data_IF_212815957914
#
_entry.id   IF_212815957914
#
_cell.length_a   1.000
_cell.length_b   1.000
_cell.length_c   1.000
_cell.angle_alpha   90.00
_cell.angle_beta   90.00
_cell.angle_gamma   90.00
#
_symmetry.space_group_name_H-M   'P 1'
#
loop_
_entity.id
_entity.type
_entity.pdbx_description
1 polymer ?
#
# COMPACT_ATOMS: atom_id res chain seq x y z
N UNK A 1 -13.45 -6.11 -34.82
CA UNK A 1 -12.46 -6.42 -34.10
C UNK A 1 -12.94 -7.15 -32.76
N UNK A 2 -12.16 -8.48 -32.35
CA UNK A 2 -12.48 -9.22 -31.37
C UNK A 2 -11.67 -8.96 -30.19
N UNK A 3 -11.86 -9.09 -28.93
CA UNK A 3 -11.74 -9.06 -27.71
C UNK A 3 -10.26 -9.70 -27.60
N UNK A 4 -10.11 -10.67 -28.57
CA UNK A 4 -8.77 -11.66 -28.69
C UNK A 4 -7.82 -10.82 -29.23
N UNK A 5 -7.91 -10.35 -30.44
CA UNK A 5 -7.01 -9.56 -31.21
C UNK A 5 -6.78 -8.00 -30.42
N UNK A 6 -8.22 -7.31 -29.48
CA UNK A 6 -7.35 -5.83 -28.98
C UNK A 6 -6.49 -6.22 -27.90
N UNK A 7 -6.76 -7.44 -26.71
CA UNK A 7 -6.22 -8.37 -25.98
C UNK A 7 -4.29 -8.16 -26.25
N UNK A 8 -4.08 -8.68 -27.47
CA UNK A 8 -3.03 -9.07 -28.65
C UNK A 8 -2.15 -7.53 -28.38
N UNK A 9 -2.93 -7.17 -29.30
CA UNK A 9 -2.46 -5.32 -29.92
C UNK A 9 -2.06 -4.87 -28.05
N UNK A 10 -3.03 -5.17 -27.26
CA UNK A 10 -2.51 -4.19 -26.07
C UNK A 10 -1.38 -5.14 -25.38
N UNK A 11 -0.89 -6.30 -25.31
CA UNK A 11 -0.07 -6.92 -24.73
C UNK A 11 1.09 -6.19 -25.37
N UNK A 12 1.16 -6.26 -26.90
CA UNK A 12 2.61 -6.02 -27.88
C UNK A 12 2.93 -4.21 -27.46
N UNK A 13 1.87 -3.34 -27.59
CA UNK A 13 2.16 -2.17 -27.17
C UNK A 13 2.59 -1.34 -25.16
N UNK A 14 2.57 -2.61 -24.63
CA UNK A 14 2.43 -2.90 -23.36
C UNK A 14 3.96 -2.38 -22.71
N UNK A 15 4.60 -1.43 -22.34
CA UNK A 15 6.14 -1.38 -21.59
C UNK A 15 6.02 -1.81 -20.52
N UNK A 16 6.52 -3.01 -20.97
CA UNK A 16 6.63 -4.26 -19.89
C UNK A 16 7.70 -5.20 -20.30
N UNK A 17 8.49 -5.61 -19.33
CA UNK A 17 9.53 -6.89 -19.94
C UNK A 17 9.27 -7.91 -20.45
N UNK A 18 9.50 -8.52 -21.16
CA UNK A 18 9.28 -9.73 -21.79
C UNK A 18 8.57 -11.21 -21.03
N UNK A 19 9.16 -11.37 -19.77
CA UNK A 19 8.29 -12.24 -18.92
C UNK A 19 6.84 -11.49 -18.12
N UNK A 20 7.19 -10.23 -17.87
CA UNK A 20 5.95 -9.93 -17.79
C UNK A 20 4.75 -10.03 -18.73
N UNK A 21 5.00 -9.76 -19.76
CA UNK A 21 4.04 -10.03 -21.25
C UNK A 21 3.73 -11.76 -21.11
N UNK A 22 4.99 -12.39 -21.22
CA UNK A 22 4.16 -13.62 -20.89
C UNK A 22 3.32 -13.94 -20.01
N UNK A 23 3.63 -13.53 -18.52
CA UNK A 23 2.58 -13.82 -17.50
C UNK A 23 0.80 -13.23 -17.96
N UNK A 24 0.85 -12.14 -18.35
CA UNK A 24 -0.15 -11.57 -18.92
C UNK A 24 -0.87 -12.20 -19.97
N UNK A 25 -0.11 -12.86 -20.85
CA UNK A 25 -0.47 -13.35 -21.73
C UNK A 25 -1.11 -15.05 -21.66
N UNK A 26 -0.78 -15.60 -20.55
CA UNK A 26 -0.95 -16.79 -19.75
C UNK A 26 -2.17 -16.49 -18.76
N UNK A 27 -2.69 -15.23 -18.32
CA UNK A 27 -4.15 -15.11 -17.08
C UNK A 27 -4.95 -14.95 -18.15
N UNK A 28 -4.68 -14.11 -19.22
CA UNK A 28 -5.72 -14.07 -20.20
C UNK A 28 -6.02 -15.13 -21.19
N UNK A 29 -5.63 -15.99 -21.88
CA UNK A 29 -5.88 -17.37 -21.78
C UNK A 29 -6.36 -18.20 -20.85
N UNK A 30 -6.07 -17.98 -19.19
CA UNK A 30 -6.57 -18.86 -19.03
C UNK A 30 -8.16 -18.19 -18.22
N UNK A 31 -8.08 -17.20 -18.21
CA UNK A 31 -9.52 -16.83 -16.90
C UNK A 31 -10.61 -15.74 -18.17
N UNK A 32 -9.67 -15.09 -18.70
CA UNK A 32 -10.51 -13.79 -19.73
C UNK A 32 -10.83 -14.37 -21.37
N UNK A 33 -9.99 -15.02 -22.26
CA UNK A 33 -10.32 -15.50 -23.37
C UNK A 33 -11.33 -16.25 -23.79
N UNK A 34 -11.96 -17.41 -22.76
CA UNK A 34 -12.44 -18.35 -22.46
C UNK A 34 -13.74 -17.91 -22.74
N UNK A 35 -14.24 -16.87 -22.20
CA UNK A 35 -15.32 -15.64 -22.29
C UNK A 35 -15.48 -14.80 -23.08
N UNK A 36 -14.41 -13.98 -23.20
CA UNK A 36 -14.47 -12.47 -23.86
C UNK A 36 -13.49 -12.95 -25.44
N UNK A 37 -12.96 -13.94 -25.51
CA UNK A 37 -12.02 -13.94 -26.62
C UNK A 37 -12.51 -13.91 -28.08
N UNK A 38 -13.39 -14.27 -28.48
CA UNK A 38 -14.57 -14.79 -29.72
C UNK A 38 -15.28 -13.34 -29.90
N UNK A 39 -15.37 -12.52 -27.88
CA UNK A 39 -16.42 -12.10 -28.72
C UNK A 39 -16.01 -10.30 -29.21
N UNK A 40 -17.01 -9.98 -30.44
CA UNK A 40 -16.69 -8.35 -30.60
C UNK A 40 -16.99 -7.02 -29.51
N UNK A 41 -15.92 -6.48 -29.60
CA UNK A 41 -15.38 -5.57 -28.75
C UNK A 41 -16.62 -4.60 -28.21
N UNK A 42 -17.26 -4.12 -29.32
CA UNK A 42 -18.11 -3.22 -29.15
C UNK A 42 -19.67 -4.16 -28.86
N UNK A 43 -19.96 -5.00 -28.56
CA UNK A 43 -20.88 -5.81 -28.15
C UNK A 43 -20.81 -6.39 -26.67
N UNK A 44 -19.11 -5.92 -26.62
CA UNK A 44 -19.25 -6.20 -24.74
C UNK A 44 -20.21 -5.41 -23.69
N UNK A 45 -20.77 -5.61 -23.44
CA UNK A 45 -22.12 -5.07 -22.03
C UNK A 45 -21.45 -5.04 -20.71
N UNK A 46 -22.10 -4.08 -20.04
CA UNK A 46 -21.69 -4.29 -18.60
C UNK A 46 -22.33 -5.24 -17.57
N UNK A 47 -23.14 -6.01 -18.52
CA UNK A 47 -23.89 -7.01 -17.83
C UNK A 47 -22.79 -8.39 -17.65
N UNK A 48 -22.36 -8.72 -18.73
CA UNK A 48 -21.65 -9.30 -19.46
C UNK A 48 -20.19 -9.27 -18.40
N UNK A 49 -19.79 -7.89 -18.49
CA UNK A 49 -18.31 -8.03 -17.48
C UNK A 49 -19.16 -8.49 -16.22
N UNK A 50 -20.27 -8.04 -15.22
CA UNK A 50 -20.41 -8.22 -14.11
C UNK A 50 -20.81 -10.11 -13.69
N UNK A 51 -21.34 -10.34 -15.12
CA UNK A 51 -21.49 -12.05 -14.83
C UNK A 51 -19.96 -12.74 -14.74
N UNK A 52 -19.07 -12.34 -15.39
CA UNK A 52 -17.98 -12.73 -15.55
C UNK A 52 -17.07 -12.16 -14.31
N UNK A 53 -17.48 -11.59 -13.41
CA UNK A 53 -16.84 -11.09 -12.30
C UNK A 53 -17.55 -11.88 -11.28
N UNK A 54 -18.68 -12.25 -11.42
CA UNK A 54 -19.31 -13.11 -10.36
C UNK A 54 -18.82 -14.63 -10.29
N UNK A 55 -18.35 -14.98 -11.54
CA UNK A 55 -17.81 -16.37 -11.60
C UNK A 55 -16.52 -16.29 -10.64
N UNK A 56 -15.68 -15.51 -11.59
CA UNK A 56 -14.22 -15.24 -10.84
C UNK A 56 -14.24 -14.76 -9.41
N UNK A 57 -14.84 -14.49 -8.77
CA UNK A 57 -14.87 -14.08 -7.66
C UNK A 57 -15.21 -15.71 -6.83
N UNK A 58 -15.93 -16.53 -6.74
CA UNK A 58 -15.83 -18.04 -6.27
C UNK A 58 -15.04 -18.70 -6.69
N UNK A 59 -13.88 -18.72 -8.09
CA UNK A 59 -12.88 -19.25 -8.09
C UNK A 59 -11.10 -18.60 -7.51
N UNK A 60 -11.09 -17.65 -7.73
CA UNK A 60 -9.84 -16.91 -7.21
C UNK A 60 -9.88 -16.48 -6.21
N UNK A 61 -8.64 -16.58 -5.56
CA UNK A 61 -8.17 -15.55 -4.27
C UNK A 61 -8.00 -14.35 -4.80
N UNK A 62 -8.06 -13.29 -3.32
CA UNK A 62 -9.08 -11.74 -3.61
C UNK A 62 -7.64 -11.11 -4.56
N UNK A 63 -5.79 -11.61 -4.27
CA UNK A 63 -4.92 -10.45 -4.99
C UNK A 63 -5.12 -11.16 -6.62
N UNK A 64 -5.79 -12.50 -6.61
CA UNK A 64 -6.04 -12.77 -8.09
C UNK A 64 -6.60 -12.74 -8.90
N UNK A 65 -7.30 -11.78 -8.34
CA UNK A 65 -9.27 -11.57 -8.96
C UNK A 65 -9.12 -9.44 -9.05
N UNK A 66 -8.31 -9.03 -8.35
CA UNK A 66 -7.95 -7.73 -8.38
C UNK A 66 -7.06 -7.41 -9.43
N UNK A 67 -5.83 -8.46 -9.73
CA UNK A 67 -4.99 -8.40 -10.98
C UNK A 67 -5.84 -8.85 -11.68
N UNK A 68 -6.57 -9.50 -12.30
CA UNK A 68 -7.25 -9.87 -13.15
C UNK A 68 -8.54 -8.95 -13.72
N UNK A 69 -8.97 -8.16 -12.85
CA UNK A 69 -10.12 -7.36 -13.13
C UNK A 69 -9.44 -6.04 -13.62
N UNK A 70 -7.75 -5.56 -13.02
CA UNK A 70 -7.37 -4.14 -13.77
C UNK A 70 -7.10 -4.86 -14.62
N UNK A 71 -6.48 -5.71 -15.11
CA UNK A 71 -5.69 -6.00 -17.06
C UNK A 71 -6.86 -6.01 -17.12
N UNK A 72 -7.94 -6.73 -17.08
CA UNK A 72 -9.36 -6.56 -17.75
C UNK A 72 -9.82 -4.99 -18.43
N UNK A 73 -9.41 -4.18 -17.00
CA UNK A 73 -10.14 -2.86 -17.31
C UNK A 73 -8.46 -1.80 -18.35
N UNK A 74 -7.74 -2.69 -18.09
CA UNK A 74 -6.57 -1.87 -19.14
C UNK A 74 -6.67 -1.77 -20.47
N UNK A 75 -7.17 -3.00 -20.36
CA UNK A 75 -7.26 -3.87 -21.82
C UNK A 75 -8.70 -2.86 -22.85
N UNK A 76 -9.74 -2.58 -21.90
CA UNK A 76 -11.19 -2.12 -22.52
C UNK A 76 -11.11 -0.54 -22.42
N UNK A 77 -9.99 0.20 -20.94
CA UNK A 77 -9.65 1.18 -21.48
C UNK A 77 -8.73 1.66 -22.69
N UNK A 78 -8.27 0.42 -23.32
CA UNK A 78 -7.76 0.74 -24.83
C UNK A 78 -8.59 0.54 -25.83
N UNK A 79 -9.73 -0.53 -25.27
CA UNK A 79 -10.35 -0.22 -27.16
C UNK A 79 -11.39 1.52 -26.53
N UNK A 80 -11.76 2.06 -25.11
CA UNK A 80 -12.18 3.31 -25.25
C UNK A 80 -11.66 4.32 -25.92
N UNK A 81 -10.26 4.38 -25.50
CA UNK A 81 -9.16 4.87 -26.16
C UNK A 81 -9.41 5.17 -28.10
N UNK A 82 -9.20 3.79 -28.47
CA UNK A 82 -9.51 3.47 -29.95
C UNK A 82 -11.09 3.21 -30.45
N UNK A 83 -11.71 4.04 -29.57
CA UNK A 83 -13.19 4.14 -30.29
C UNK A 83 -13.99 3.44 -30.25
N UNK A 84 -13.84 1.89 -30.11
CA UNK A 84 -14.38 0.45 -30.04
C UNK A 84 -14.84 0.50 -29.10
N UNK A 85 -15.26 1.00 -27.95
CA UNK A 85 -16.14 1.17 -27.09
C UNK A 85 -16.26 2.35 -26.49
N UNK A 86 -17.77 2.82 -26.64
CA UNK A 86 -18.05 4.36 -25.47
C UNK A 86 -17.68 4.61 -24.17
N UNK A 87 -17.97 3.31 -23.17
CA UNK A 87 -18.02 3.52 -22.20
C UNK A 87 -17.65 2.14 -21.49
N UNK A 88 -17.43 1.52 -20.29
CA UNK A 88 -16.97 -0.31 -19.84
C UNK A 88 -17.85 0.68 -18.13
N UNK A 89 -18.31 -0.59 -17.30
CA UNK A 89 -18.66 -0.82 -16.34
C UNK A 89 -17.54 -0.37 -15.36
N UNK A 90 -16.01 -0.06 -15.65
CA UNK A 90 -15.17 0.08 -14.49
C UNK A 90 -14.59 1.46 -14.90
N UNK A 91 -15.24 1.97 -15.96
CA UNK A 91 -15.37 3.74 -15.74
C UNK A 91 -16.12 4.39 -15.42
N UNK A 92 -17.62 3.80 -14.94
CA UNK A 92 -18.94 3.83 -14.42
C UNK A 92 -18.41 4.38 -13.00
N UNK A 93 -17.79 3.14 -12.56
CA UNK A 93 -17.93 2.81 -10.88
C UNK A 93 -16.03 2.76 -10.62
N UNK A 94 -15.50 2.97 -9.56
CA UNK A 94 -14.07 2.95 -9.08
C UNK A 94 -14.06 1.11 -8.80
N UNK A 95 -12.66 0.51 -9.36
CA UNK A 95 -12.45 -0.83 -9.76
C UNK A 95 -13.08 -1.14 -8.01
N UNK A 96 -12.93 -1.11 -6.83
CA UNK A 96 -13.17 -1.61 -5.82
C UNK A 96 -14.95 -1.75 -5.76
N UNK A 97 -15.51 -0.63 -5.58
CA UNK A 97 -16.86 -0.26 -5.64
C UNK A 97 -17.08 -1.61 -6.45
N UNK A 98 -17.02 -1.72 -8.06
CA UNK A 98 -17.81 -2.94 -9.01
C UNK A 98 -17.60 -4.40 -8.01
N UNK A 99 -15.75 -4.46 -7.89
CA UNK A 99 -15.95 -5.83 -7.07
C UNK A 99 -16.70 -6.42 -6.01
N UNK A 100 -17.20 -5.07 -5.24
CA UNK A 100 -17.87 -5.21 -3.89
C UNK A 100 -19.24 -5.63 -4.00
N UNK A 101 -19.64 -4.46 -4.99
CA UNK A 101 -21.30 -5.37 -5.54
C UNK A 101 -21.26 -7.19 -5.85
N UNK A 102 -20.04 -7.96 -6.39
CA UNK A 102 -20.28 -9.09 -6.61
C UNK A 102 -19.61 -9.84 -5.39
N UNK A 103 -19.98 -9.59 -4.05
CA UNK A 103 -19.30 -10.63 -3.08
C UNK A 103 -17.96 -10.48 -2.82
N UNK A 104 -17.75 -9.47 -3.09
CA UNK A 104 -15.94 -8.89 -2.77
C UNK A 104 -15.84 -7.96 -1.37
N UNK A 105 -15.99 -9.13 -0.05
CA UNK A 105 -15.76 -7.57 0.96
C UNK A 105 -14.08 -7.59 1.33
N UNK A 106 -14.32 -6.24 0.60
CA UNK A 106 -13.05 -5.23 0.57
C UNK A 106 -12.63 -5.36 2.32
N UNK A 107 -11.30 -5.58 2.20
CA UNK A 107 -11.16 -5.02 3.67
C UNK A 107 -11.61 -3.83 4.41
N UNK A 108 -12.25 -3.42 5.51
CA UNK A 108 -12.82 -2.75 6.04
C UNK A 108 -11.83 -1.27 5.40
N UNK A 109 -11.85 -0.17 5.18
CA UNK A 109 -11.41 1.19 4.78
C UNK A 109 -10.24 1.28 5.55
N UNK A 110 -9.35 1.11 5.55
CA UNK A 110 -8.29 1.86 6.12
C UNK A 110 -7.11 1.67 4.80
N UNK A 111 -6.42 3.00 4.34
CA UNK A 111 -5.52 3.39 3.71
C UNK A 111 -4.59 2.86 2.34
N UNK A 112 -4.63 3.09 1.50
CA UNK A 112 -3.79 3.25 0.34
C UNK A 112 -1.97 1.94 1.25
N UNK A 113 -2.52 1.28 0.85
CA UNK A 113 -1.09 0.09 0.12
C UNK A 113 -1.40 -1.21 -0.44
N UNK A 114 -0.78 -1.74 -1.29
CA UNK A 114 0.04 -1.68 -1.72
C UNK A 114 0.33 -2.25 -3.91
N UNK A 115 0.30 -1.31 -4.37
CA UNK A 115 0.83 -1.83 -5.66
C UNK A 115 2.17 -1.84 -5.19
N UNK A 116 3.24 -2.33 -5.81
CA UNK A 116 4.32 -2.84 -6.38
C UNK A 116 4.71 -4.46 -4.90
N UNK A 117 4.57 -5.15 -5.01
CA UNK A 117 4.88 -6.24 -4.63
C UNK A 117 6.15 -6.97 -5.76
N UNK A 118 6.98 -6.42 -5.63
CA UNK A 118 8.24 -6.63 -6.33
C UNK A 118 8.43 -8.40 -5.78
N UNK A 119 8.33 -9.14 -6.76
CA UNK A 119 8.82 -11.13 -6.32
C UNK A 119 10.01 -11.07 -5.80
N UNK A 120 10.47 -10.32 -5.52
CA UNK A 120 11.97 -10.83 -5.09
C UNK A 120 12.44 -10.91 -3.78
N UNK A 121 11.85 -10.75 -2.95
CA UNK A 121 11.55 -10.65 -1.29
C UNK A 121 11.17 -11.99 -0.61
N UNK A 122 11.09 -12.97 -1.54
CA UNK A 122 11.20 -14.50 -1.03
C UNK A 122 12.43 -14.72 -0.70
N UNK A 123 12.89 -14.38 0.11
CA UNK A 123 13.64 -15.35 0.88
C UNK A 123 13.45 -16.50 1.70
N UNK A 124 13.90 -17.66 1.00
CA UNK A 124 13.48 -18.75 1.33
C UNK A 124 12.70 -19.40 3.19
N UNK A 125 13.96 -18.79 3.77
CA UNK A 125 14.14 -19.25 5.09
C UNK A 125 13.26 -17.71 6.02
N UNK A 126 12.33 -17.94 6.30
CA UNK A 126 11.43 -17.06 7.65
C UNK A 126 12.02 -17.52 8.60
N UNK A 127 12.52 -16.47 9.59
CA UNK A 127 12.40 -16.54 10.79
C UNK A 127 14.16 -16.21 11.32
N UNK A 128 15.13 -16.10 10.50
CA UNK A 128 16.36 -15.79 11.18
C UNK A 128 17.29 -13.99 10.24
N UNK A 129 16.15 -13.21 9.77
CA UNK A 129 16.83 -11.73 9.15
C UNK A 129 16.78 -11.08 10.09
N UNK A 130 18.19 -10.15 10.10
CA UNK A 130 17.83 -9.01 10.95
C UNK A 130 17.24 -8.31 10.74
N UNK A 131 16.53 -7.19 11.37
CA UNK A 131 15.68 -6.04 10.95
C UNK A 131 16.15 -5.09 9.80
N UNK A 132 17.45 -4.89 9.94
CA UNK A 132 18.18 -3.83 9.55
C UNK A 132 18.44 -4.46 7.98
N UNK A 133 18.50 -5.76 7.54
CA UNK A 133 18.90 -6.25 6.40
C UNK A 133 17.89 -6.14 5.56
N UNK A 134 16.43 -6.68 5.97
CA UNK A 134 14.85 -6.61 5.57
C UNK A 134 14.66 -4.82 5.63
N UNK A 135 15.07 -4.25 6.39
CA UNK A 135 14.57 -2.70 6.30
C UNK A 135 15.64 -1.66 5.28
N UNK A 136 16.37 -2.52 5.12
CA UNK A 136 17.48 -2.15 3.77
C UNK A 136 16.96 -2.81 2.19
N UNK A 137 16.37 -3.73 2.69
CA UNK A 137 16.16 -4.43 1.15
C UNK A 137 14.59 -3.44 0.65
N UNK A 138 13.89 -3.32 1.81
CA UNK A 138 12.66 -2.97 1.79
C UNK A 138 12.71 -1.38 1.10
N UNK A 139 13.51 -0.64 1.52
CA UNK A 139 13.81 0.61 1.40
C UNK A 139 14.14 1.20 -0.05
N UNK A 140 14.89 -0.16 -0.68
CA UNK A 140 15.48 -0.08 -2.22
C UNK A 140 14.63 -0.73 -3.20
N UNK A 141 13.53 -1.76 -2.97
CA UNK A 141 12.48 -2.16 -3.68
C UNK A 141 11.46 -1.19 -3.93
N UNK A 142 10.69 -1.23 -2.79
CA UNK A 142 9.18 -0.88 -2.90
C UNK A 142 8.29 0.88 -3.25
N UNK A 143 9.02 1.27 -3.73
CA UNK A 143 8.33 2.83 -4.55
C UNK A 143 8.89 3.37 -5.84
N UNK A 144 8.27 3.42 -6.68
CA UNK A 144 8.51 4.18 -7.59
C UNK A 144 8.57 5.93 -7.67
N UNK A 145 7.53 5.91 -6.65
CA UNK A 145 7.48 7.45 -6.21
C UNK A 145 8.91 7.95 -5.38
N UNK A 146 9.65 9.00 -5.90
CA UNK A 146 11.26 9.14 -5.47
C UNK A 146 11.04 10.30 -4.00
N UNK A 147 10.06 11.09 -4.12
CA UNK A 147 9.91 11.44 -2.80
C UNK A 147 9.63 10.63 -1.45
N UNK A 148 8.32 9.73 -2.03
CA UNK A 148 8.04 8.80 -0.69
C UNK A 148 9.28 7.85 -0.31
N UNK A 149 10.36 7.00 -1.25
CA UNK A 149 11.26 6.88 -1.24
C UNK A 149 12.55 7.56 -0.52
N UNK A 150 12.53 8.43 -0.68
CA UNK A 150 13.75 9.39 -0.11
C UNK A 150 12.77 9.62 1.18
N UNK A 151 11.79 9.79 2.14
CA UNK A 151 11.46 10.20 3.31
C UNK A 151 11.49 8.58 3.54
N UNK A 152 11.25 7.66 3.08
CA UNK A 152 11.40 6.35 3.91
C UNK A 152 12.95 6.22 4.28
N UNK A 153 13.48 6.22 3.43
CA UNK A 153 15.04 6.05 3.60
C UNK A 153 15.58 6.85 4.70
N UNK A 154 15.24 8.08 4.72
CA UNK A 154 15.16 8.91 6.07
C UNK A 154 15.09 8.62 6.81
N UNK A 155 13.39 8.09 7.41
CA UNK A 155 13.17 7.52 8.79
C UNK A 155 13.62 6.54 8.95
N UNK A 156 13.65 5.64 7.75
CA UNK A 156 14.28 3.86 8.59
C UNK A 156 16.04 3.87 9.04
N UNK A 157 16.40 4.86 7.85
CA UNK A 157 17.80 5.19 8.43
C UNK A 157 18.49 6.02 9.83
N UNK A 158 17.70 6.96 10.45
CA UNK A 158 18.00 7.89 11.31
C UNK A 158 17.30 7.32 12.23
N UNK A 159 16.04 6.42 12.54
CA UNK A 159 15.23 6.23 13.85
C UNK A 159 15.22 4.78 14.18
N UNK A 160 14.62 3.58 12.79
CA UNK A 160 14.38 2.59 12.83
C UNK A 160 15.56 1.63 13.25
N UNK A 161 16.20 1.86 11.97
CA UNK A 161 17.64 1.12 11.58
C UNK A 161 18.24 0.91 12.90
N UNK A 162 18.87 2.08 13.36
CA UNK A 162 19.56 2.37 14.58
C UNK A 162 19.40 2.23 15.99
N UNK A 163 17.93 2.12 16.36
CA UNK A 163 17.06 1.51 17.45
C UNK A 163 16.92 0.14 17.62
N UNK A 164 16.85 -0.74 16.58
CA UNK A 164 16.16 -1.85 16.16
C UNK A 164 18.11 -2.65 15.62
N UNK A 165 18.80 -2.43 15.43
CA UNK A 165 19.74 -3.10 14.81
C UNK A 165 20.19 -4.27 15.20
N UNK A 166 20.86 -5.45 14.79
CA UNK A 166 20.84 -6.47 15.08
C UNK A 166 19.94 -7.36 16.14
N UNK A 167 18.46 -7.00 16.01
CA UNK A 167 17.43 -7.71 16.02
C UNK A 167 17.21 -8.46 15.33
N UNK A 168 16.45 -9.63 15.40
CA UNK A 168 15.80 -10.80 14.62
C UNK A 168 14.29 -10.26 14.28
N UNK A 169 13.73 -10.10 13.02
CA UNK A 169 12.86 -9.79 12.57
C UNK A 169 11.37 -10.67 13.21
N UNK A 170 11.47 -11.52 12.93
CA UNK A 170 10.21 -12.09 13.80
C UNK A 170 10.75 -12.21 15.35
N UNK A 171 11.54 -11.49 16.02
CA UNK A 171 11.84 -11.47 17.48
C UNK A 171 11.20 -9.96 18.14
N UNK A 172 11.07 -9.25 17.19
CA UNK A 172 10.59 -7.83 17.67
C UNK A 172 8.92 -8.00 17.74
N UNK A 173 8.70 -7.51 19.29
CA UNK A 173 7.52 -7.31 19.73
C UNK A 173 7.09 -6.07 19.50
N UNK A 174 5.93 -5.76 20.40
CA UNK A 174 5.01 -4.50 20.53
C UNK A 174 6.05 -3.35 21.95
N UNK A 175 6.55 -4.10 22.57
CA UNK A 175 7.39 -3.35 23.70
C UNK A 175 8.73 -2.53 23.44
N UNK A 176 9.61 -3.27 22.63
CA UNK A 176 10.93 -2.91 21.53
C UNK A 176 10.72 -1.72 20.60
N UNK A 177 9.14 -1.32 20.19
CA UNK A 177 8.60 -0.44 19.35
C UNK A 177 7.89 0.62 20.13
N UNK A 178 7.67 0.17 21.21
CA UNK A 178 7.41 1.50 21.94
C UNK A 178 8.36 2.30 23.19
N UNK A 179 9.62 1.69 23.20
CA UNK A 179 10.81 2.40 23.52
C UNK A 179 11.07 3.16 22.48
N UNK A 180 10.99 2.96 21.61
CA UNK A 180 11.26 4.12 20.27
C UNK A 180 10.22 5.47 20.33
N UNK A 181 9.17 4.57 19.83
CA UNK A 181 8.20 5.62 19.55
C UNK A 181 8.05 6.35 20.83
N UNK A 182 7.85 6.15 21.79
CA UNK A 182 7.67 7.16 23.09
C UNK A 182 8.30 8.27 23.07
N UNK A 183 9.64 8.49 23.57
CA UNK A 183 10.66 9.01 23.22
C UNK A 183 10.77 10.14 21.83
N UNK A 184 10.33 9.10 20.64
CA UNK A 184 10.57 10.40 18.94
C UNK A 184 9.18 10.97 19.42
N UNK A 185 8.18 10.75 19.87
CA UNK A 185 6.77 11.91 20.27
C UNK A 185 6.97 12.89 21.27
N UNK A 186 8.13 12.67 21.75
CA UNK A 186 8.44 13.87 22.80
C UNK A 186 9.18 14.81 22.06
N UNK A 187 10.17 14.33 21.25
CA UNK A 187 11.06 15.21 20.98
C UNK A 187 10.87 15.73 19.49
N UNK A 188 10.13 14.89 18.70
CA UNK A 188 9.74 15.79 17.45
C UNK A 188 8.36 15.80 17.11
N UNK A 189 8.02 17.07 16.14
CA UNK A 189 6.60 17.24 15.85
C UNK A 189 5.61 16.22 15.00
N UNK A 190 4.53 15.93 15.95
CA UNK A 190 3.27 15.37 15.65
C UNK A 190 3.06 14.66 14.20
N UNK A 191 3.14 15.81 13.40
CA UNK A 191 3.03 15.60 12.14
C UNK A 191 4.17 14.22 11.58
N UNK A 192 5.31 14.84 11.63
CA UNK A 192 6.58 13.91 11.67
C UNK A 192 6.82 12.95 11.98
N UNK A 193 6.50 12.66 13.25
CA UNK A 193 6.26 11.55 14.06
C UNK A 193 5.03 10.30 13.79
N UNK A 194 4.03 11.07 13.27
CA UNK A 194 2.82 10.16 12.37
C UNK A 194 3.25 9.70 11.37
N UNK A 195 4.22 10.36 10.16
CA UNK A 195 4.87 9.75 9.01
C UNK A 195 5.82 8.74 9.38
N UNK A 196 6.96 9.00 10.32
CA UNK A 196 7.84 7.84 10.77
C UNK A 196 6.53 6.62 11.36
N UNK A 197 6.02 6.85 12.20
CA UNK A 197 5.15 5.59 12.73
C UNK A 197 4.52 4.84 11.33
N UNK A 198 4.50 5.70 10.64
CA UNK A 198 2.89 5.18 9.39
C UNK A 198 4.21 4.28 8.23
N UNK A 199 5.29 5.02 8.26
CA UNK A 199 6.24 4.41 7.32
C UNK A 199 6.61 2.71 7.75
N UNK A 200 7.02 2.53 9.30
CA UNK A 200 7.37 1.67 10.15
C UNK A 200 5.97 0.41 10.08
N UNK A 201 5.00 0.70 10.37
CA UNK A 201 3.89 0.02 9.73
C UNK A 201 3.51 -0.40 8.41
N UNK A 202 4.28 0.17 7.19
CA UNK A 202 3.87 -0.48 6.13
C UNK A 202 5.03 -1.39 6.00
N UNK A 203 6.32 -1.05 6.56
CA UNK A 203 7.28 -1.91 6.37
C UNK A 203 6.95 -3.19 7.29
N UNK A 204 6.83 -3.29 8.19
CA UNK A 204 6.12 -4.75 9.40
C UNK A 204 4.77 -5.17 8.24
N UNK A 205 4.17 -4.57 8.34
CA UNK A 205 2.70 -5.06 7.36
C UNK A 205 3.48 -6.13 6.08
N UNK A 206 4.23 -5.66 5.24
CA UNK A 206 5.10 -6.41 4.27
C UNK A 206 5.74 -7.35 4.65
N UNK A 207 6.66 -7.29 5.90
CA UNK A 207 7.60 -8.83 6.32
C UNK A 207 5.95 -9.70 7.23
N UNK A 208 4.82 -9.22 7.07
CA UNK A 208 3.68 -10.31 7.49
C UNK A 208 3.39 -10.96 6.29
N UNK A 209 2.93 -10.43 5.08
CA UNK A 209 2.78 -10.22 3.75
C UNK A 209 3.59 -11.40 3.13
N UNK A 210 4.82 -11.18 3.52
CA UNK A 210 6.56 -12.00 2.61
C UNK A 210 6.53 -13.12 3.50
N UNK A 211 5.74 -13.30 4.74
CA UNK A 211 5.91 -14.86 5.53
C UNK A 211 7.20 -14.55 6.65
N UNK A 212 7.85 -13.11 6.42
CA UNK A 212 9.25 -12.86 7.65
C UNK A 212 8.75 -12.86 8.74
N UNK A 213 7.80 -12.62 9.34
CA UNK A 213 7.19 -12.79 10.63
C UNK A 213 5.57 -12.57 10.29
N UNK A 214 4.94 -13.51 12.09
CA UNK A 214 3.97 -14.47 11.69
C UNK A 214 2.37 -13.34 12.00
N UNK A 215 3.41 -12.06 13.05
CA UNK A 215 2.40 -10.97 13.06
C UNK A 215 2.56 -9.95 12.84
N UNK A 216 2.32 -8.54 12.75
CA UNK A 216 2.65 -7.44 13.02
C UNK A 216 2.54 -6.47 14.25
N UNK A 217 3.92 -6.81 14.78
CA UNK A 217 3.93 -6.15 15.87
C UNK A 217 3.55 -4.20 16.08
N UNK A 218 3.33 -3.85 15.03
CA UNK A 218 3.03 -2.52 14.72
C UNK A 218 1.09 -2.16 14.89
N UNK A 219 0.27 -3.22 14.55
CA UNK A 219 -0.84 -3.48 14.63
C UNK A 219 -1.81 -3.13 16.22
N UNK A 220 -1.99 -2.25 16.23
CA UNK A 220 -2.74 -1.30 17.44
C UNK A 220 -2.15 0.27 17.86
N UNK A 221 -1.24 0.56 16.78
CA UNK A 221 -0.64 2.61 17.86
C UNK A 221 -1.88 3.51 17.41
N UNK A 222 -2.00 3.39 16.66
CA UNK A 222 -2.91 4.57 16.56
C UNK A 222 -4.11 4.88 17.78
N UNK A 223 -4.27 3.95 18.65
CA UNK A 223 -4.76 3.93 19.80
C UNK A 223 -3.92 4.55 21.22
N UNK A 224 -2.66 4.38 20.83
CA UNK A 224 -1.46 4.46 21.60
C UNK A 224 -1.18 5.85 21.43
N UNK A 225 -1.56 6.79 20.73
CA UNK A 225 -1.38 8.02 20.52
C UNK A 225 -1.86 8.85 21.53
N UNK A 226 -1.60 8.79 22.72
CA UNK A 226 -2.24 9.75 23.60
C UNK A 226 -1.63 10.94 23.24
N UNK A 227 -1.74 11.92 22.72
CA UNK A 227 -1.82 13.41 22.42
C UNK A 227 -3.01 13.79 23.02
N UNK A 228 -3.40 14.15 24.11
CA UNK A 228 -4.24 14.75 25.20
C UNK A 228 -5.11 15.76 22.98
N UNK A 229 -6.75 15.05 23.42
CA UNK A 229 -7.12 15.19 22.45
C UNK A 229 -7.47 17.07 23.37
N UNK A 230 -6.92 18.18 22.61
CA UNK A 230 -7.72 19.13 23.32
C UNK A 230 -8.96 19.76 23.47
N UNK A 231 -9.60 19.49 24.86
CA UNK A 231 -10.56 19.35 25.24
C UNK A 231 -11.47 20.43 24.57
N UNK A 232 -12.98 19.69 24.31
CA UNK A 232 -13.86 20.69 23.56
C UNK A 232 -13.95 21.99 24.16
N UNK A 233 -12.89 23.10 23.32
CA UNK A 233 -13.25 24.31 23.92
C UNK A 233 -11.49 25.42 23.35
N UNK A 234 -10.83 24.45 23.69
CA UNK A 234 -9.63 25.21 23.61
C UNK A 234 -9.18 26.41 22.04
N UNK A 235 -9.47 27.36 21.90
CA UNK A 235 -9.15 28.23 21.04
C UNK A 235 -7.96 28.19 20.02
N UNK A 236 -8.14 27.90 19.10
CA UNK A 236 -6.65 27.71 17.77
C UNK A 236 -5.60 28.62 18.15
N UNK A 237 -5.49 29.78 18.83
CA UNK A 237 -4.58 30.88 18.73
C UNK A 237 -3.75 30.53 20.24
N UNK A 238 -3.83 29.60 20.98
CA UNK A 238 -3.10 29.36 22.14
C UNK A 238 -1.97 28.30 22.09
N UNK A 239 -2.18 27.25 21.16
CA UNK A 239 -0.93 26.11 20.81
C UNK A 239 -0.10 26.15 20.59
N UNK A 240 0.67 27.26 21.09
CA UNK A 240 2.16 27.54 20.82
C UNK A 240 3.09 26.84 22.53
N UNK A 241 3.77 25.83 22.14
CA UNK A 241 3.88 25.20 23.15
C UNK A 241 4.73 25.83 24.36
N UNK A 242 4.03 25.18 25.87
CA UNK A 242 4.43 25.46 27.19
C UNK A 242 5.66 25.07 27.30
N UNK A 243 6.70 25.41 26.96
CA UNK A 243 7.98 25.29 27.10
C UNK A 243 9.33 26.40 26.87
N UNK A 244 8.59 27.14 26.21
CA UNK A 244 10.02 28.22 26.25
C UNK A 244 9.28 29.53 26.77
N UNK A 245 8.59 29.58 28.19
CA UNK A 245 8.11 30.76 28.92
C UNK A 245 8.39 30.54 30.51
N UNK A 246 9.50 29.65 30.66
CA UNK A 246 9.81 29.67 32.36
C UNK A 246 11.70 29.78 32.00
N UNK A 247 12.20 30.07 30.44
CA UNK A 247 13.56 30.37 30.57
C UNK A 247 13.64 31.99 30.30
N UNK A 248 12.60 32.39 29.78
CA UNK A 248 12.70 34.16 29.78
C UNK A 248 12.38 35.06 30.81
N UNK A 249 11.69 34.72 31.76
CA UNK A 249 11.35 34.98 33.03
C UNK A 249 12.66 35.05 34.43
N UNK A 250 13.62 34.38 34.14
CA UNK A 250 14.46 34.11 35.35
C UNK A 250 16.05 34.57 34.85
N UNK A 251 15.73 35.92 33.87
CA UNK A 251 17.19 36.84 33.49
C UNK A 251 16.58 38.11 33.87
N UNK A 252 15.75 39.00 34.72
CA UNK A 252 15.07 40.26 35.23
C UNK A 252 15.46 40.42 36.70
N UNK A 253 15.49 39.29 37.22
CA UNK A 253 15.56 39.31 38.75
C UNK A 253 17.00 38.75 39.28
N UNK A 254 17.89 39.50 38.80
CA UNK A 254 19.61 39.68 39.49
C UNK A 254 20.08 40.90 38.62
N UNK A 255 20.07 41.66 39.31
CA UNK A 255 20.57 43.70 39.08
C UNK A 255 19.99 44.29 39.94
N UNK A 256 19.78 44.08 41.41
CA UNK A 256 20.16 45.74 42.66
C UNK A 256 21.60 45.47 42.60
#
# INVERSE_FOLDING_TARGET
MTFSDLATTWLEALAASPETKRKYRRQFERHILPMFGPIEVETITDTLISDWLKDQVHQHGRSQLTALATRMRDVLDSAVRKRHLKKHLFQKKPLTQVLRLHGYDGPASSRRTSAYITPHLVVPNGGAQLFEQFATDWMHHHSNNRLVREERIQFMDTIWIPALTGRQLDSLDRLDILAVIVPLQKTTPLAACKRAISILDACLQEAVITGCITYNPAQSWSHCLNVPEAAPGMNRKKAAFPQERLAANNHHRKDK
#
